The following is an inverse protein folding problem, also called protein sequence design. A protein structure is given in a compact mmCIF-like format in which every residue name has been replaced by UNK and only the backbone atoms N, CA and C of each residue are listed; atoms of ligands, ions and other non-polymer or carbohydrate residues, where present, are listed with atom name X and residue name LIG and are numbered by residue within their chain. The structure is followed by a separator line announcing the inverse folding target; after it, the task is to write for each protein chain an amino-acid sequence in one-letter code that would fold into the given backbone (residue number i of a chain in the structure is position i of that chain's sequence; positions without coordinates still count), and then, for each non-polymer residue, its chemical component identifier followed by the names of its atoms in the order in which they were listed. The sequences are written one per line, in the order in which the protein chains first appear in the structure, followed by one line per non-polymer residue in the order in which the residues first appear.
data_IF_183893480953
#
_entry.id   IF_183893480953
#
_cell.length_a   1.000
_cell.length_b   1.000
_cell.length_c   1.000
_cell.angle_alpha   90.00
_cell.angle_beta   90.00
_cell.angle_gamma   90.00
#
_symmetry.space_group_name_H-M   'P 1'
#
loop_
_entity.id
_entity.type
_entity.pdbx_description
1 polymer ?
#
# COMPACT_ATOMS: atom_id res chain seq x y z
N UNK A 1 29.83 5.44 65.51
CA UNK A 1 28.93 3.84 65.50
C UNK A 1 27.54 4.83 65.06
N UNK A 2 27.54 5.90 66.00
CA UNK A 2 25.86 6.68 65.25
C UNK A 2 25.95 7.53 64.47
N UNK A 3 27.49 8.07 63.94
CA UNK A 3 27.34 9.17 62.83
C UNK A 3 27.53 7.87 61.68
N UNK A 4 27.94 6.57 61.25
CA UNK A 4 28.29 5.62 60.76
C UNK A 4 26.54 4.79 59.90
N UNK A 5 25.62 4.69 61.40
CA UNK A 5 24.66 4.16 60.80
C UNK A 5 23.64 5.32 60.85
N UNK A 6 23.64 6.66 61.17
CA UNK A 6 22.71 7.26 60.13
C UNK A 6 23.46 7.66 58.61
N UNK A 7 24.63 7.67 58.20
CA UNK A 7 24.89 7.37 56.96
C UNK A 7 24.52 6.29 55.78
N UNK A 8 23.59 4.89 56.43
CA UNK A 8 23.39 4.38 55.94
C UNK A 8 21.44 4.21 56.02
N UNK A 9 21.43 4.96 54.86
CA UNK A 9 19.69 5.23 54.43
C UNK A 9 19.17 4.14 53.07
N UNK A 10 18.23 3.31 53.46
CA UNK A 10 17.99 2.59 52.18
C UNK A 10 16.58 2.34 51.88
N UNK A 11 16.58 2.96 50.84
CA UNK A 11 14.63 3.81 50.54
C UNK A 11 14.39 4.79 51.33
N UNK A 12 12.64 4.92 51.51
CA UNK A 12 12.53 6.25 52.31
C UNK A 12 12.79 5.89 53.55
N UNK A 13 12.13 5.15 54.64
CA UNK A 13 12.10 4.69 55.93
C UNK A 13 13.05 3.75 56.05
N UNK A 14 13.49 2.95 55.20
CA UNK A 14 15.47 2.05 55.65
C UNK A 14 16.27 2.95 56.26
N UNK A 15 16.61 1.95 56.90
CA UNK A 15 17.67 2.48 58.34
C UNK A 15 18.78 1.25 58.51
N UNK A 16 19.41 1.43 58.78
CA UNK A 16 20.22 0.68 59.71
C UNK A 16 20.26 0.79 61.32
N UNK A 17 20.35 -0.34 61.78
CA UNK A 17 20.20 -0.76 62.99
C UNK A 17 21.22 -1.44 63.40
N UNK A 18 21.72 -1.26 65.19
CA UNK A 18 22.85 -2.18 65.64
C UNK A 18 22.54 -2.88 66.85
N UNK A 19 23.17 -4.02 67.24
CA UNK A 19 22.53 -4.64 68.43
C UNK A 19 24.25 -5.06 69.09
N UNK A 20 23.77 -5.21 70.40
CA UNK A 20 25.37 -6.12 70.86
C UNK A 20 24.80 -7.65 71.09
N UNK A 21 25.81 -8.39 71.22
CA UNK A 21 25.43 -9.94 71.26
C UNK A 21 24.04 -10.40 72.14
N UNK A 22 23.09 -9.40 72.79
CA UNK A 22 22.30 -9.78 74.14
C UNK A 22 21.16 -9.80 73.59
N UNK A 23 20.75 -9.13 72.12
CA UNK A 23 20.02 -8.08 71.33
C UNK A 23 19.70 -6.42 71.79
N UNK A 24 20.73 -5.89 72.93
CA UNK A 24 20.03 -4.74 73.10
C UNK A 24 20.71 -3.64 71.90
N UNK A 25 19.72 -2.82 71.87
CA UNK A 25 19.94 -1.49 70.74
C UNK A 25 21.57 -0.95 70.81
N UNK A 26 22.40 -1.01 70.39
CA UNK A 26 23.50 -0.17 70.25
C UNK A 26 23.32 1.59 69.38
N UNK A 27 22.88 1.17 68.20
CA UNK A 27 22.25 1.98 67.82
C UNK A 27 21.10 1.92 66.59
N UNK A 28 20.54 3.18 66.34
CA UNK A 28 18.89 3.11 65.69
C UNK A 28 18.34 4.30 65.58
N UNK A 29 17.67 5.07 64.15
CA UNK A 29 17.39 6.33 64.37
C UNK A 29 16.14 6.79 65.58
N UNK A 30 15.62 5.65 66.21
CA UNK A 30 14.73 6.19 67.23
C UNK A 30 15.53 6.14 68.32
N UNK A 31 15.84 7.37 68.66
CA UNK A 31 16.45 7.88 69.87
C UNK A 31 16.32 7.36 71.79
N UNK A 32 15.01 7.24 71.30
CA UNK A 32 14.27 6.77 72.95
C UNK A 32 14.74 5.27 72.86
N UNK A 33 14.81 4.57 71.97
CA UNK A 33 15.21 2.81 72.22
C UNK A 33 16.26 2.44 72.29
N UNK A 34 17.30 3.77 71.69
CA UNK A 34 18.83 3.44 71.61
C UNK A 34 19.03 4.30 73.26
N UNK A 35 18.43 5.43 73.88
CA UNK A 35 19.08 5.70 74.94
C UNK A 35 18.28 4.82 76.21
N UNK A 36 17.27 3.55 76.05
CA UNK A 36 17.04 2.70 77.04
C UNK A 36 17.21 1.82 76.43
N UNK A 37 18.50 1.52 75.79
CA UNK A 37 19.17 -0.21 75.77
C UNK A 37 17.98 -1.14 75.44
N UNK A 38 17.06 -0.51 74.84
CA UNK A 38 15.69 -1.92 74.72
C UNK A 38 16.40 -2.89 74.01
N UNK A 39 16.23 -4.04 74.85
CA UNK A 39 16.13 -5.52 74.22
C UNK A 39 15.12 -5.50 73.19
N UNK A 40 16.15 -6.06 72.08
CA UNK A 40 15.07 -6.48 71.18
C UNK A 40 15.28 -7.89 70.63
N UNK A 41 15.95 -8.82 71.32
CA UNK A 41 15.82 -10.30 71.24
C UNK A 41 15.14 -11.47 71.24
N UNK A 42 13.56 -10.57 71.28
CA UNK A 42 12.01 -11.26 70.96
C UNK A 42 11.62 -10.91 69.80
N UNK A 43 12.71 -9.98 68.80
CA UNK A 43 12.23 -9.96 67.39
C UNK A 43 13.50 -11.14 66.48
N UNK A 44 12.41 -11.88 65.66
CA UNK A 44 13.18 -12.94 65.01
C UNK A 44 14.40 -12.81 64.44
N UNK A 45 15.03 -11.55 63.80
CA UNK A 45 15.84 -11.34 62.96
C UNK A 45 17.16 -10.67 63.70
N UNK A 46 16.77 -10.10 65.07
CA UNK A 46 17.43 -10.45 66.32
C UNK A 46 18.15 -11.46 66.77
N UNK A 47 17.07 -12.23 67.29
CA UNK A 47 17.43 -13.78 67.30
C UNK A 47 18.72 -14.65 66.21
N UNK A 48 18.01 -14.52 65.28
CA UNK A 48 19.36 -15.17 64.21
C UNK A 48 20.61 -14.12 64.19
N UNK A 49 20.75 -13.15 64.52
CA UNK A 49 22.28 -12.11 64.71
C UNK A 49 22.42 -12.63 66.32
N UNK A 50 21.86 -12.76 67.16
CA UNK A 50 22.58 -13.61 68.25
C UNK A 50 23.03 -15.19 68.13
N UNK A 51 22.29 -15.55 67.30
CA UNK A 51 22.76 -17.04 66.86
C UNK A 51 23.94 -16.69 65.93
N UNK A 52 24.04 -15.90 65.53
CA UNK A 52 25.40 -15.75 64.62
C UNK A 52 25.19 -16.09 62.91
N UNK A 53 24.05 -15.92 62.35
CA UNK A 53 23.43 -16.21 61.35
C UNK A 53 23.33 -14.93 60.81
N UNK A 54 23.77 -14.91 59.11
CA UNK A 54 23.69 -13.81 57.99
C UNK A 54 22.72 -14.53 56.98
N UNK A 55 22.11 -13.31 56.60
CA UNK A 55 21.13 -13.11 55.56
C UNK A 55 20.00 -12.55 55.44
N UNK A 56 18.90 -12.34 54.68
CA UNK A 56 18.00 -11.96 54.51
C UNK A 56 16.39 -12.28 54.76
N UNK A 57 15.83 -11.75 55.60
CA UNK A 57 14.74 -12.64 56.60
C UNK A 57 13.62 -11.25 56.69
N UNK A 58 12.09 -11.62 57.02
CA UNK A 58 10.79 -11.04 56.91
C UNK A 58 10.64 -11.06 58.83
N UNK A 59 10.08 -9.79 59.22
CA UNK A 59 9.77 -9.26 60.59
C UNK A 59 8.98 -8.33 60.74
N UNK A 60 8.11 -8.61 62.01
CA UNK A 60 7.47 -6.85 62.68
C UNK A 60 8.29 -6.77 62.94
N UNK A 61 8.57 -5.68 62.83
CA UNK A 61 8.82 -3.72 63.41
C UNK A 61 8.40 -3.52 64.81
N UNK A 62 8.34 -3.89 65.96
CA UNK A 62 7.00 -3.15 66.87
C UNK A 62 7.46 -1.83 67.11
N UNK A 63 8.61 -0.96 66.58
CA UNK A 63 9.34 0.64 66.71
C UNK A 63 8.53 1.54 65.56
N UNK A 64 8.12 0.59 64.70
CA UNK A 64 7.90 1.21 62.84
C UNK A 64 6.35 1.08 62.85
N UNK A 65 6.20 -0.20 63.36
CA UNK A 65 4.71 -0.87 63.37
C UNK A 65 4.09 -1.33 62.10
N UNK A 66 5.15 -2.29 61.27
CA UNK A 66 4.82 -2.36 59.35
C UNK A 66 5.93 -3.58 59.86
N UNK A 67 5.40 -4.43 58.73
CA UNK A 67 6.17 -5.75 58.31
C UNK A 67 7.52 -5.13 57.52
N UNK A 68 8.43 -5.47 57.22
CA UNK A 68 10.17 -5.72 57.15
C UNK A 68 10.99 -6.36 56.63
N UNK A 69 11.87 -6.07 55.80
CA UNK A 69 12.56 -7.04 55.10
C UNK A 69 13.72 -6.61 55.57
N UNK A 70 15.05 -6.96 55.98
CA UNK A 70 16.24 -6.81 56.50
C UNK A 70 17.08 -7.72 55.98
N UNK A 71 18.24 -7.25 55.61
CA UNK A 71 19.76 -8.22 55.45
C UNK A 71 20.31 -7.95 57.15
N UNK A 72 20.41 -8.97 57.46
CA UNK A 72 21.31 -8.84 58.53
C UNK A 72 22.81 -9.60 58.38
N UNK A 73 23.73 -9.48 59.43
CA UNK A 73 24.94 -9.83 59.47
C UNK A 73 25.70 -9.81 60.78
N UNK A 74 26.52 -10.34 61.31
CA UNK A 74 27.06 -10.55 62.55
C UNK A 74 28.39 -10.14 62.72
N UNK A 75 28.91 -9.22 63.40
CA UNK A 75 30.39 -9.51 63.45
C UNK A 75 31.31 -10.37 64.31
N UNK A 76 31.60 -11.48 64.29
CA UNK A 76 32.05 -12.49 64.65
C UNK A 76 33.13 -11.57 65.87
N UNK A 77 34.04 -11.26 66.02
CA UNK A 77 35.50 -10.32 66.57
C UNK A 77 34.66 -9.65 67.92
N UNK A 78 32.93 -9.20 68.07
CA UNK A 78 32.19 -8.27 68.57
C UNK A 78 31.11 -8.49 68.86
N UNK A 79 30.53 -9.81 68.05
CA UNK A 79 29.42 -10.17 68.32
C UNK A 79 28.34 -9.47 68.27
N UNK A 80 28.28 -8.30 67.39
CA UNK A 80 27.39 -7.50 66.65
C UNK A 80 26.78 -7.68 66.06
N UNK A 81 25.37 -7.93 66.39
CA UNK A 81 24.29 -7.53 64.89
C UNK A 81 24.09 -6.36 64.16
N UNK A 82 24.08 -6.82 63.06
CA UNK A 82 24.26 -5.17 62.34
C UNK A 82 22.66 -5.74 60.90
N UNK A 83 21.77 -4.99 61.06
CA UNK A 83 20.77 -5.29 60.25
C UNK A 83 20.56 -4.11 59.57
N UNK A 84 19.98 -3.83 58.20
CA UNK A 84 19.43 -2.64 57.34
C UNK A 84 17.90 -3.04 57.25
N UNK A 85 16.87 -2.71 57.99
CA UNK A 85 15.77 -2.76 57.64
C UNK A 85 14.78 -1.81 56.71
N UNK A 86 13.95 -2.51 55.80
CA UNK A 86 13.11 -1.65 55.20
C UNK A 86 11.42 -2.44 54.95
N UNK A 87 10.43 -0.85 54.91
CA UNK A 87 9.30 -1.92 54.72
C UNK A 87 8.46 -2.44 53.78
N UNK A 88 8.14 -3.29 53.92
CA UNK A 88 7.94 -4.06 52.49
C UNK A 88 6.74 -2.97 51.73
N UNK A 89 5.56 -2.40 52.29
CA UNK A 89 5.08 -1.55 51.85
C UNK A 89 5.46 -0.39 50.80
N UNK A 90 6.77 -0.40 51.33
CA UNK A 90 7.81 1.16 50.59
C UNK A 90 7.62 0.13 49.07
N UNK A 91 8.35 -0.88 48.86
CA UNK A 91 8.75 -1.90 47.90
C UNK A 91 7.61 -2.05 46.91
N UNK A 92 6.30 -2.06 47.71
CA UNK A 92 5.06 -2.41 46.91
C UNK A 92 4.55 -1.10 46.19
N UNK A 93 4.69 -0.41 46.83
CA UNK A 93 4.05 1.05 46.30
C UNK A 93 4.90 1.45 45.34
N UNK A 94 6.07 1.28 45.35
CA UNK A 94 6.84 1.54 44.28
C UNK A 94 6.80 0.55 43.06
N UNK A 95 6.87 -0.39 43.25
CA UNK A 95 6.02 -1.60 42.35
C UNK A 95 5.03 -0.86 41.38
N UNK A 96 4.49 -0.75 42.26
CA UNK A 96 2.51 -0.67 41.59
C UNK A 96 2.57 0.55 40.91
N UNK A 97 3.21 1.87 41.32
CA UNK A 97 3.35 3.28 40.49
C UNK A 97 4.53 2.67 39.49
N UNK A 98 5.08 1.94 39.12
CA UNK A 98 5.93 2.06 37.76
C UNK A 98 5.41 1.02 37.01
N UNK A 99 4.60 -0.02 37.53
CA UNK A 99 3.61 -1.14 36.78
C UNK A 99 2.60 0.18 36.39
N UNK A 100 1.73 0.90 36.83
CA UNK A 100 0.66 1.65 36.57
C UNK A 100 1.44 3.11 35.00
N UNK A 101 2.31 3.48 35.37
CA UNK A 101 3.22 4.28 34.25
C UNK A 101 3.45 3.62 33.28
N UNK A 102 3.91 2.22 33.20
CA UNK A 102 4.36 0.72 32.54
C UNK A 102 3.10 1.28 31.16
N UNK A 103 1.84 0.58 32.35
CA UNK A 103 0.66 0.52 31.66
C UNK A 103 -0.13 1.61 31.02
N UNK A 104 -0.05 2.89 31.27
CA UNK A 104 -0.34 3.97 30.84
C UNK A 104 0.39 4.09 29.47
N UNK A 105 1.97 3.87 29.47
CA UNK A 105 2.61 3.93 28.12
C UNK A 105 2.16 2.82 26.83
N UNK A 106 2.07 1.42 27.97
CA UNK A 106 2.10 0.82 26.61
C UNK A 106 0.09 0.53 26.03
N UNK A 107 -0.28 1.45 26.62
CA UNK A 107 -1.46 1.51 26.40
C UNK A 107 -1.89 2.68 25.14
N UNK A 108 -1.57 3.82 25.75
CA UNK A 108 -1.28 4.89 24.45
C UNK A 108 -0.05 4.36 23.18
N UNK A 109 0.77 3.53 23.61
CA UNK A 109 1.57 2.88 22.41
C UNK A 109 0.56 2.28 21.29
N UNK A 110 0.06 1.07 22.32
CA UNK A 110 -1.07 0.96 22.04
C UNK A 110 -2.03 1.27 20.27
N UNK A 111 -2.74 2.41 21.16
CA UNK A 111 -3.39 3.36 20.64
C UNK A 111 -2.80 4.35 18.98
N UNK A 112 -1.54 4.80 19.87
CA UNK A 112 -0.84 5.19 18.69
C UNK A 112 -0.38 4.39 17.41
N UNK A 113 -0.36 3.16 17.48
CA UNK A 113 0.00 1.46 16.27
C UNK A 113 -1.47 1.94 15.33
N UNK A 114 -2.70 1.51 16.50
CA UNK A 114 -4.00 1.69 16.24
C UNK A 114 -4.26 2.87 15.07
N UNK A 115 -4.09 4.14 15.38
CA UNK A 115 -4.69 5.02 14.99
C UNK A 115 -3.82 5.19 13.62
N UNK A 116 -1.97 5.02 13.42
CA UNK A 116 -1.27 4.79 12.80
C UNK A 116 -2.08 3.82 11.67
N UNK A 117 -1.95 2.87 12.07
CA UNK A 117 -2.56 1.86 11.13
C UNK A 117 -3.55 2.17 10.26
N UNK A 118 -4.67 3.07 11.11
CA UNK A 118 -6.00 3.46 10.73
C UNK A 118 -5.63 4.78 9.42
N UNK A 119 -4.71 5.23 9.85
CA UNK A 119 -4.11 6.35 8.40
C UNK A 119 -3.67 5.39 7.74
N UNK A 120 -3.24 4.89 7.70
CA UNK A 120 -2.22 4.57 6.40
C UNK A 120 -3.13 3.59 5.75
N UNK A 121 -3.95 2.51 6.25
CA UNK A 121 -5.06 1.65 5.51
C UNK A 121 -5.65 2.83 4.56
N UNK A 122 -6.20 4.04 5.16
CA UNK A 122 -7.46 5.17 4.27
C UNK A 122 -6.45 5.67 3.42
N UNK A 123 -5.19 5.79 3.66
CA UNK A 123 -4.25 6.14 2.36
C UNK A 123 -4.30 5.44 1.24
N UNK A 124 -3.70 4.16 1.87
CA UNK A 124 -3.71 2.89 0.83
C UNK A 124 -4.69 2.66 -0.13
N UNK A 125 -5.83 2.54 0.88
CA UNK A 125 -7.00 2.19 0.27
C UNK A 125 -7.98 3.26 -0.91
N UNK A 126 -7.17 4.68 -0.43
CA UNK A 126 -7.77 5.64 -1.11
C UNK A 126 -7.10 5.85 -2.03
N UNK A 127 -5.56 5.67 -2.82
CA UNK A 127 -5.02 5.63 -3.73
C UNK A 127 -5.05 4.89 -4.74
N UNK A 128 -5.41 3.51 -4.58
CA UNK A 128 -5.83 2.16 -5.30
C UNK A 128 -7.13 2.78 -5.51
N UNK A 129 -8.26 2.85 -4.84
CA UNK A 129 -9.72 3.66 -5.55
C UNK A 129 -9.97 4.27 -6.48
N UNK A 130 -8.48 5.58 -6.27
CA UNK A 130 -8.68 6.28 -7.58
C UNK A 130 -8.19 5.86 -8.58
N UNK A 131 -7.24 4.91 -8.28
CA UNK A 131 -6.05 4.44 -9.64
C UNK A 131 -7.28 3.48 -10.86
N UNK A 132 -8.24 3.16 -9.96
CA UNK A 132 -9.47 2.28 -10.62
C UNK A 132 -10.51 2.81 -11.37
N UNK A 133 -10.88 3.77 -10.65
CA UNK A 133 -11.80 5.32 -11.23
C UNK A 133 -10.92 5.88 -12.56
N UNK A 134 -9.62 6.52 -12.08
CA UNK A 134 -8.78 6.77 -13.24
C UNK A 134 -9.08 5.71 -14.63
N UNK A 135 -8.50 4.20 -14.43
CA UNK A 135 -8.70 3.29 -15.23
C UNK A 135 -9.97 2.95 -15.75
N UNK A 136 -11.15 3.34 -15.20
CA UNK A 136 -12.36 3.48 -15.93
C UNK A 136 -12.99 4.74 -16.58
N UNK A 137 -12.16 5.87 -16.23
CA UNK A 137 -12.35 6.61 -17.12
C UNK A 137 -11.33 6.59 -18.34
N UNK A 138 -10.23 6.28 -18.26
CA UNK A 138 -9.42 5.93 -19.88
C UNK A 138 -10.38 4.88 -20.51
N UNK A 139 -11.23 3.70 -19.63
CA UNK A 139 -12.19 2.74 -20.30
C UNK A 139 -13.19 3.90 -21.66
N UNK A 140 -13.50 4.62 -20.81
CA UNK A 140 -14.97 5.16 -21.17
C UNK A 140 -14.59 6.08 -22.51
N UNK A 141 -12.71 6.00 -22.23
CA UNK A 141 -12.30 7.15 -23.28
C UNK A 141 -12.31 8.59 -23.45
N UNK A 142 -12.07 8.83 -22.09
CA UNK A 142 -11.39 10.42 -20.85
C UNK A 142 -10.06 10.11 -20.87
N UNK A 143 -9.64 11.31 -21.10
CA UNK A 143 -8.06 11.22 -20.45
C UNK A 143 -8.12 11.68 -19.19
N UNK A 144 -6.92 11.33 -18.68
CA UNK A 144 -6.75 11.40 -17.10
C UNK A 144 -5.17 11.94 -16.99
N UNK A 145 -4.72 12.94 -16.31
CA UNK A 145 -4.16 13.86 -16.16
C UNK A 145 -3.45 12.74 -15.15
N UNK A 146 -1.63 13.06 -15.05
CA UNK A 146 -1.42 12.46 -13.94
C UNK A 146 -1.59 13.37 -12.55
N UNK A 147 -1.47 12.90 -11.26
CA UNK A 147 -1.80 13.19 -10.22
C UNK A 147 -0.38 12.81 -9.33
N UNK A 148 0.32 13.78 -9.04
CA UNK A 148 1.72 13.25 -8.44
C UNK A 148 1.49 13.29 -7.00
N UNK A 149 0.30 13.95 -6.19
CA UNK A 149 0.07 14.47 -5.22
C UNK A 149 -0.44 13.46 -4.29
N UNK A 150 -0.84 11.83 -5.08
CA UNK A 150 -1.40 11.08 -4.38
C UNK A 150 -0.46 9.71 -4.30
N UNK A 151 0.98 9.92 -4.69
CA UNK A 151 1.41 8.74 -4.51
C UNK A 151 1.63 8.52 -3.28
N UNK A 152 1.72 7.50 -2.48
CA UNK A 152 1.73 6.94 -0.93
C UNK A 152 2.87 5.99 -0.86
N UNK A 153 3.63 5.48 -1.65
CA UNK A 153 4.93 4.81 -2.02
C UNK A 153 5.49 4.91 -3.12
N UNK A 154 6.23 4.30 -4.21
CA UNK A 154 7.21 4.60 -4.60
C UNK A 154 6.26 3.56 -5.58
N UNK A 155 6.40 2.56 -5.50
CA UNK A 155 4.84 1.05 -6.17
C UNK A 155 3.51 1.80 -6.58
N UNK A 156 3.01 2.84 -5.62
CA UNK A 156 2.33 3.83 -6.37
C UNK A 156 2.47 4.71 -7.55
N UNK A 157 3.47 5.55 -7.37
CA UNK A 157 4.21 6.28 -8.18
C UNK A 157 3.72 5.49 -9.61
N UNK A 158 4.79 3.96 -9.33
CA UNK A 158 4.90 3.54 -10.55
C UNK A 158 3.79 2.60 -11.40
N UNK A 159 3.07 2.85 -10.59
CA UNK A 159 1.31 2.23 -11.02
C UNK A 159 1.06 3.20 -11.52
N UNK A 160 0.51 4.18 -10.64
CA UNK A 160 0.21 5.47 -11.74
C UNK A 160 0.85 6.11 -13.22
N UNK A 161 1.93 6.22 -12.87
CA UNK A 161 2.90 6.30 -14.16
C UNK A 161 2.60 5.07 -15.13
N UNK A 162 2.27 4.08 -15.51
CA UNK A 162 2.32 2.73 -15.57
C UNK A 162 1.12 2.69 -16.52
N UNK A 163 0.38 3.21 -15.95
CA UNK A 163 -1.40 3.62 -16.37
C UNK A 163 -1.80 4.60 -16.83
N UNK A 164 -1.22 5.75 -16.68
CA UNK A 164 -1.12 6.91 -17.72
C UNK A 164 -0.54 6.29 -19.16
N UNK A 165 0.92 5.63 -18.82
CA UNK A 165 1.23 5.76 -19.99
C UNK A 165 0.37 4.38 -21.11
N UNK A 166 -0.21 3.50 -20.51
CA UNK A 166 -1.26 2.64 -21.13
C UNK A 166 -2.40 2.89 -21.45
N UNK A 167 -3.21 4.71 -20.80
CA UNK A 167 -3.85 5.13 -21.71
C UNK A 167 -3.59 6.00 -22.84
N UNK A 168 -2.29 6.95 -22.78
CA UNK A 168 -1.84 7.22 -24.20
C UNK A 168 -1.75 6.44 -25.21
N UNK A 169 -1.66 4.64 -24.65
CA UNK A 169 -0.96 3.94 -26.05
C UNK A 169 -2.55 3.43 -26.70
N UNK A 170 -3.60 3.21 -25.42
CA UNK A 170 -5.14 2.84 -26.13
C UNK A 170 -5.28 4.22 -26.85
N UNK A 171 -5.39 5.49 -26.75
CA UNK A 171 -5.79 6.30 -27.26
C UNK A 171 -5.32 6.69 -28.82
N UNK A 172 -3.93 6.36 -29.13
CA UNK A 172 -2.87 6.33 -29.64
C UNK A 172 -3.61 5.14 -30.89
N UNK A 173 -3.48 4.13 -30.54
CA UNK A 173 -4.25 3.23 -31.18
C UNK A 173 -5.78 3.05 -31.37
N UNK A 174 -6.70 3.89 -30.77
CA UNK A 174 -7.62 3.76 -30.97
C UNK A 174 -8.02 5.09 -32.51
N UNK A 175 -6.97 5.82 -31.98
CA UNK A 175 -6.82 6.90 -33.49
C UNK A 175 -6.25 6.33 -34.93
N UNK A 176 -5.69 5.32 -34.97
CA UNK A 176 -4.73 4.85 -36.02
C UNK A 176 -5.76 3.72 -36.61
N UNK A 177 -6.73 3.08 -35.66
CA UNK A 177 -7.74 2.65 -36.29
C UNK A 177 -9.03 2.89 -36.75
N UNK A 178 -8.96 4.35 -36.20
CA UNK A 178 -10.10 5.44 -36.59
C UNK A 178 -9.45 5.41 -38.07
N UNK A 179 -8.40 6.31 -38.77
CA UNK A 179 -7.90 6.54 -39.62
C UNK A 179 -8.27 5.85 -40.73
N UNK A 180 -7.47 3.91 -40.00
CA UNK A 180 -7.27 2.90 -40.83
C UNK A 180 -9.16 3.08 -41.26
N UNK A 181 -9.97 2.96 -40.50
CA UNK A 181 -11.25 2.28 -41.18
C UNK A 181 -11.85 3.61 -41.88
N UNK A 182 -11.50 4.94 -41.74
CA UNK A 182 -11.53 6.01 -42.72
C UNK A 182 -10.84 6.14 -44.00
N UNK A 183 -10.10 5.57 -44.00
CA UNK A 183 -9.21 5.43 -45.79
C UNK A 183 -10.10 3.56 -46.23
N UNK A 184 -9.97 2.82 -45.49
CA UNK A 184 -10.97 1.84 -45.88
C UNK A 184 -12.02 2.18 -46.60
N UNK A 185 -13.42 2.98 -45.64
CA UNK A 185 -14.47 3.40 -46.06
C UNK A 185 -14.42 4.14 -47.92
N UNK A 186 -13.63 4.89 -47.50
CA UNK A 186 -13.11 5.97 -48.90
C UNK A 186 -12.33 4.89 -49.87
N UNK A 187 -11.99 4.06 -49.49
CA UNK A 187 -11.40 3.09 -51.15
C UNK A 187 -12.65 1.94 -51.42
N UNK A 188 -13.45 1.60 -50.71
CA UNK A 188 -15.15 1.13 -50.83
C UNK A 188 -15.92 2.15 -51.95
N UNK A 189 -15.54 3.40 -50.84
CA UNK A 189 -16.71 4.55 -51.75
C UNK A 189 -16.18 4.70 -53.56
N UNK A 190 -14.61 4.92 -53.46
CA UNK A 190 -14.12 4.97 -54.85
C UNK A 190 -14.37 4.04 -55.54
N UNK A 191 -14.48 2.59 -54.77
CA UNK A 191 -14.75 1.41 -55.97
C UNK A 191 -16.51 1.46 -56.34
N UNK A 192 -17.17 1.59 -55.33
CA UNK A 192 -18.43 1.90 -55.54
C UNK A 192 -19.00 2.79 -57.18
N UNK A 193 -18.01 4.20 -56.75
CA UNK A 193 -18.14 5.30 -57.56
C UNK A 193 -17.95 5.13 -59.53
N UNK A 194 -16.57 3.86 -58.91
CA UNK A 194 -16.03 3.80 -60.33
C UNK A 194 -17.07 2.37 -60.88
N UNK A 195 -17.33 1.41 -59.83
CA UNK A 195 -18.55 0.18 -60.61
C UNK A 195 -19.96 1.10 -61.90
N UNK A 196 -20.25 2.02 -60.39
CA UNK A 196 -21.64 2.78 -61.04
C UNK A 196 -21.43 3.48 -62.07
N UNK A 197 -20.21 4.31 -62.39
CA UNK A 197 -19.93 4.55 -64.03
C UNK A 197 -19.74 3.47 -65.09
N UNK A 198 -18.48 2.54 -64.64
CA UNK A 198 -18.36 1.78 -65.78
C UNK A 198 -19.78 0.78 -66.39
N UNK A 199 -20.84 0.84 -65.08
CA UNK A 199 -22.30 0.42 -65.36
C UNK A 199 -22.78 0.99 -66.49
N UNK A 200 -22.87 2.48 -66.22
CA UNK A 200 -23.41 3.58 -66.97
C UNK A 200 -23.22 3.31 -68.69
N UNK A 201 -21.60 3.41 -68.22
CA UNK A 201 -20.90 3.14 -69.83
C UNK A 201 -20.93 1.95 -70.74
N UNK A 202 -21.32 0.74 -69.65
CA UNK A 202 -21.43 -0.51 -70.92
C UNK A 202 -22.92 -0.21 -71.07
N UNK A 203 -24.11 0.04 -70.17
CA UNK A 203 -25.40 0.19 -70.63
C UNK A 203 -25.53 0.82 -72.10
N UNK A 204 -24.84 2.06 -72.68
CA UNK A 204 -24.87 2.80 -73.55
C UNK A 204 -25.01 1.72 -74.51
N UNK A 205 -23.67 1.47 -75.20
CA UNK A 205 -23.28 0.30 -76.50
C UNK A 205 -24.11 -1.13 -76.18
N UNK A 206 -24.57 -1.38 -74.69
CA UNK A 206 -25.02 -2.65 -75.01
C UNK A 206 -26.67 -2.36 -75.30
N UNK A 207 -27.61 -1.08 -75.12
CA UNK A 207 -28.35 -0.71 -76.04
C UNK A 207 -28.53 -0.38 -76.95
N UNK A 208 -27.00 0.10 -77.97
CA UNK A 208 -26.75 -0.15 -79.09
C UNK A 208 -26.75 -1.52 -79.96
N UNK A 209 -26.48 -2.54 -79.25
CA UNK A 209 -26.27 -3.26 -79.38
C UNK A 209 -27.87 -4.07 -79.90
N UNK A 210 -28.77 -3.94 -78.76
CA UNK A 210 -29.92 -4.24 -78.81
C UNK A 210 -30.68 -3.95 -79.65
N UNK A 211 -30.87 -2.64 -80.17
CA UNK A 211 -31.65 -1.77 -80.96
C UNK A 211 -31.10 -2.01 -82.54
N UNK A 212 -29.91 -2.18 -82.58
CA UNK A 212 -29.33 -2.41 -84.22
C UNK A 212 -29.66 -4.52 -84.33
N UNK A 213 -29.79 -5.09 -82.93
CA UNK A 213 -30.57 -6.84 -83.39
C UNK A 213 -32.17 -6.16 -83.72
N UNK A 214 -32.93 -5.54 -82.73
CA UNK A 214 -34.36 -5.12 -83.05
C UNK A 214 -34.29 -4.95 -84.11
N UNK A 215 -33.74 -3.62 -85.12
CA UNK A 215 -34.02 -3.48 -86.25
C UNK A 215 -33.62 -4.24 -87.51
N UNK A 216 -32.67 -5.28 -87.08
CA UNK A 216 -31.97 -6.03 -88.08
C UNK A 216 -33.53 -7.43 -88.32
N UNK A 217 -33.99 -7.76 -87.08
CA UNK A 217 -35.45 -8.58 -87.41
C UNK A 217 -36.27 -8.22 -87.81
N UNK A 218 -36.22 -6.73 -87.57
CA UNK A 218 -37.72 -5.98 -88.45
C UNK A 218 -37.72 -5.97 -90.02
N UNK A 219 -36.99 -6.99 -90.43
CA UNK A 219 -36.57 -6.80 -91.96
C UNK A 219 -36.53 -5.37 -92.29
N UNK A 220 -35.04 -5.53 -92.10
CA UNK A 220 -34.19 -4.40 -92.42
C UNK A 220 -33.53 -5.15 -93.96
N UNK A 221 -33.41 -3.41 -94.92
CA UNK A 221 -32.56 -3.57 -96.20
C UNK A 221 -31.22 -3.93 -96.34
N UNK A 222 -30.78 -4.64 -97.07
CA UNK A 222 -29.04 -4.46 -97.10
C UNK A 222 -28.52 -3.44 -96.54
N UNK A 223 -28.52 -2.57 -97.23
CA UNK A 223 -27.58 -1.43 -96.65
C UNK A 223 -27.74 -1.11 -95.39
N UNK A 224 -28.81 -1.18 -94.50
CA UNK A 224 -29.24 -1.16 -93.07
C UNK A 224 -28.56 -2.16 -92.05
N UNK A 225 -28.38 -3.54 -92.91
CA UNK A 225 -28.17 -4.07 -92.31
C UNK A 225 -26.96 -4.21 -92.02
N UNK A 226 -25.74 -3.32 -93.10
CA UNK A 226 -24.82 -3.19 -92.44
C UNK A 226 -24.06 -2.30 -91.78
N UNK A 227 -25.43 -0.80 -91.91
CA UNK A 227 -25.10 -0.20 -91.15
C UNK A 227 -25.35 -0.39 -89.42
N UNK A 228 -26.10 -1.23 -89.19
CA UNK A 228 -26.45 -2.00 -87.48
C UNK A 228 -25.31 -2.96 -87.57
N UNK A 229 -24.72 -3.95 -88.34
CA UNK A 229 -23.88 -4.46 -88.13
C UNK A 229 -22.49 -3.79 -87.80
N UNK A 230 -22.23 -2.67 -88.32
CA UNK A 230 -21.40 -1.52 -88.08
C UNK A 230 -21.43 -0.95 -86.33
N UNK A 231 -22.93 -0.94 -86.27
CA UNK A 231 -23.00 0.45 -84.97
C UNK A 231 -22.71 -1.09 -83.98
N UNK A 232 -22.94 -2.28 -84.36
CA UNK A 232 -23.26 -3.72 -83.08
C UNK A 232 -21.19 -3.69 -82.96
N UNK A 233 -20.53 -3.83 -84.22
CA UNK A 233 -19.19 -4.03 -84.01
C UNK A 233 -18.20 -2.80 -82.74
N UNK A 234 -18.80 -1.44 -83.42
CA UNK A 234 -18.54 -0.42 -82.78
C UNK A 234 -18.91 -0.06 -80.90
N UNK A 235 -19.92 -0.38 -80.74
CA UNK A 235 -20.44 -1.09 -79.46
C UNK A 235 -19.70 -2.21 -78.93
N UNK A 236 -19.60 -3.44 -78.96
CA UNK A 236 -18.33 -4.06 -78.66
C UNK A 236 -16.95 -3.42 -78.14
N UNK A 237 -16.64 -3.06 -79.55
CA UNK A 237 -15.11 -2.12 -79.71
C UNK A 237 -15.38 -1.40 -78.27
N UNK A 238 -16.20 -0.76 -78.23
CA UNK A 238 -16.22 0.17 -76.48
C UNK A 238 -16.38 -0.39 -75.07
N UNK A 239 -17.01 -1.81 -75.46
CA UNK A 239 -17.53 -2.49 -74.25
C UNK A 239 -16.03 -3.43 -73.99
N UNK A 240 -15.23 -3.70 -74.96
CA UNK A 240 -13.82 -4.36 -74.68
C UNK A 240 -12.89 -3.38 -73.98
N UNK A 241 -12.99 -1.85 -75.10
CA UNK A 241 -11.97 -0.96 -74.28
C UNK A 241 -12.07 -0.31 -72.79
N UNK A 242 -13.52 -0.61 -72.72
CA UNK A 242 -13.76 -0.22 -71.11
C UNK A 242 -13.45 -1.30 -69.74
N UNK A 243 -13.41 -2.80 -70.72
CA UNK A 243 -13.05 -3.61 -69.32
C UNK A 243 -11.55 -3.73 -69.50
N UNK A 244 -10.94 -3.19 -70.96
CA UNK A 244 -9.64 -3.25 -70.94
C UNK A 244 -8.79 -2.04 -70.01
N UNK A 245 -9.06 -1.27 -70.00
CA UNK A 245 -8.93 -0.05 -69.48
C UNK A 245 -8.85 -0.07 -67.10
N UNK A 246 -9.36 -1.53 -67.02
CA UNK A 246 -9.48 -1.93 -65.98
C UNK A 246 -8.32 -2.72 -65.56
N UNK A 247 -7.63 -3.14 -66.44
CA UNK A 247 -6.88 -4.41 -66.68
C UNK A 247 -5.75 -3.50 -66.27
N UNK A 248 -4.88 -2.41 -67.07
CA UNK A 248 -3.83 -1.17 -67.17
C UNK A 248 -4.25 -0.62 -66.09
N UNK A 249 -5.20 -0.35 -65.34
CA UNK A 249 -5.46 0.54 -64.28
C UNK A 249 -4.78 -0.38 -62.99
N UNK A 250 -5.07 -1.74 -62.52
CA UNK A 250 -5.35 -2.38 -61.64
C UNK A 250 -3.06 -2.77 -61.75
N UNK A 251 -2.72 -2.82 -62.80
CA UNK A 251 -1.42 -3.23 -62.39
C UNK A 251 -0.30 -2.26 -62.03
N UNK A 252 -0.87 -0.75 -62.64
CA UNK A 252 -0.33 0.46 -61.94
C UNK A 252 -0.45 0.53 -60.75
N UNK A 253 -1.48 0.47 -59.95
CA UNK A 253 -1.82 0.24 -58.65
C UNK A 253 -1.02 -0.60 -57.82
N UNK A 254 -0.89 -1.76 -58.12
CA UNK A 254 0.04 -2.89 -57.43
C UNK A 254 1.43 -2.30 -57.75
N UNK A 255 2.01 -2.09 -58.52
CA UNK A 255 3.56 -1.55 -58.87
C UNK A 255 3.77 -0.42 -57.57
N UNK A 256 3.00 1.09 -57.69
CA UNK A 256 2.77 1.73 -56.69
C UNK A 256 2.98 1.80 -55.16
N UNK A 257 2.00 0.51 -54.61
CA UNK A 257 2.27 0.21 -53.20
C UNK A 257 2.94 -1.70 -52.66
N UNK A 258 3.70 -1.53 -53.38
CA UNK A 258 5.05 -2.16 -53.82
C UNK A 258 6.38 -1.66 -53.06
N UNK A 259 6.71 -0.40 -52.68
CA UNK A 259 7.81 0.68 -52.69
C UNK A 259 7.12 1.52 -51.27
#
# INVERSE_FOLDING_TARGET
MRSIQASIQFGDRGHSAIFDQYGNVLAHPNLKLQESGANLAKVSIVQQMIDGETGVDFFYSPPMQADMIAGHTTLERAGWGIMVPQPIEEIKQGVLDDIRKGTLIGVAALLAFIFMGFLMSKRLTSSIARNIENLKRISDGNEVAPDPSNAVSRESKLLSAALVSTARQVQESRERLSQALSAAKENIRQQNEFIDRVNHEIRTPLNGIAGAGELIEADASPDEIAEYKQITLDSVRKITAILEYRFASQELFKENESK
#
